data_IF_926195695200
#
_entry.id   IF_926195695200
#
_cell.length_a   1.000
_cell.length_b   1.000
_cell.length_c   1.000
_cell.angle_alpha   90.00
_cell.angle_beta   90.00
_cell.angle_gamma   90.00
#
_symmetry.space_group_name_H-M   'P 1'
#
loop_
_entity.id
_entity.type
_entity.pdbx_description
1 polymer ?
#
# COMPACT_ATOMS: atom_id res chain seq x y z
N UNK A 1 -29.24 13.00 58.55
CA UNK A 1 -27.90 12.52 57.65
C UNK A 1 -28.03 12.63 56.03
N UNK A 2 -28.14 14.10 54.99
CA UNK A 2 -28.12 13.62 53.87
C UNK A 2 -27.72 14.56 52.80
N UNK A 3 -26.57 14.57 52.13
CA UNK A 3 -25.88 15.55 51.48
C UNK A 3 -25.74 15.30 50.05
N UNK A 4 -26.30 16.36 50.11
CA UNK A 4 -26.55 16.49 48.44
C UNK A 4 -25.17 16.92 48.14
N UNK A 5 -24.18 16.53 47.25
CA UNK A 5 -23.64 16.61 46.35
C UNK A 5 -24.32 17.57 44.53
N UNK A 6 -23.72 18.83 44.60
CA UNK A 6 -23.75 19.64 43.23
C UNK A 6 -22.18 19.44 42.81
N UNK A 7 -22.41 19.02 41.73
CA UNK A 7 -20.84 19.07 40.64
C UNK A 7 -21.34 20.40 39.82
N UNK A 8 -20.44 21.53 40.08
CA UNK A 8 -20.83 22.79 39.40
C UNK A 8 -19.68 22.59 38.17
N UNK A 9 -20.49 22.71 37.21
CA UNK A 9 -19.76 22.75 35.48
C UNK A 9 -19.51 24.13 35.05
N UNK A 10 -18.08 24.50 34.92
CA UNK A 10 -18.20 25.67 34.78
C UNK A 10 -17.49 25.51 33.34
N UNK A 11 -18.39 26.48 32.73
CA UNK A 11 -18.72 26.59 31.36
C UNK A 11 -17.58 27.31 30.60
N UNK A 12 -16.41 27.34 30.06
CA UNK A 12 -15.94 28.12 29.97
C UNK A 12 -16.04 28.57 28.95
N UNK A 13 -16.50 29.93 28.37
CA UNK A 13 -17.17 30.53 27.30
C UNK A 13 -15.79 31.27 26.48
N UNK A 14 -15.22 30.40 25.37
CA UNK A 14 -14.30 30.71 24.38
C UNK A 14 -15.31 32.27 23.88
N UNK A 15 -15.09 33.21 23.67
CA UNK A 15 -15.39 34.11 22.78
C UNK A 15 -14.70 34.22 21.66
N UNK A 16 -15.36 32.93 20.67
CA UNK A 16 -14.91 33.25 19.43
C UNK A 16 -15.57 34.39 18.45
N UNK A 17 -15.06 35.84 18.72
CA UNK A 17 -15.05 36.69 17.95
C UNK A 17 -15.09 36.35 16.16
N UNK A 18 -16.45 35.90 15.86
CA UNK A 18 -16.91 35.47 14.64
C UNK A 18 -16.51 36.57 13.52
N UNK A 19 -15.18 36.15 12.64
CA UNK A 19 -15.10 37.37 11.95
C UNK A 19 -15.94 36.93 11.01
N UNK A 20 -17.00 37.86 10.54
CA UNK A 20 -17.84 37.53 9.38
C UNK A 20 -17.91 37.93 8.06
N UNK A 21 -16.68 38.49 7.89
CA UNK A 21 -16.10 38.71 6.44
C UNK A 21 -15.08 37.87 5.87
N UNK A 22 -14.86 36.96 6.44
CA UNK A 22 -13.98 35.21 5.76
C UNK A 22 -14.23 34.65 4.92
N UNK A 23 -15.96 34.41 4.79
CA UNK A 23 -16.30 33.79 3.50
C UNK A 23 -16.68 34.02 2.35
N UNK A 24 -16.21 35.35 2.26
CA UNK A 24 -16.30 36.26 0.70
C UNK A 24 -14.63 36.49 0.14
N UNK A 25 -14.12 35.99 0.61
CA UNK A 25 -12.37 35.69 0.42
C UNK A 25 -11.98 34.46 -0.48
N UNK A 26 -12.08 34.54 -1.79
CA UNK A 26 -11.24 32.99 -2.17
C UNK A 26 -9.60 32.80 -2.08
N UNK A 27 -9.39 31.88 -1.19
CA UNK A 27 -8.00 32.45 -0.71
C UNK A 27 -6.92 30.87 -1.41
N UNK A 28 -6.22 31.06 -1.97
CA UNK A 28 -5.41 29.90 -2.91
C UNK A 28 -3.88 30.22 -2.62
N UNK A 29 -3.69 28.49 -2.27
CA UNK A 29 -1.72 28.95 -2.19
C UNK A 29 -1.13 28.74 -3.29
N UNK A 30 -0.50 29.05 -3.59
CA UNK A 30 0.26 28.58 -5.49
C UNK A 30 1.76 27.77 -4.90
N UNK A 31 1.88 26.77 -5.69
CA UNK A 31 3.18 26.14 -5.54
C UNK A 31 4.83 26.89 -5.48
N UNK A 32 5.38 26.51 -5.12
CA UNK A 32 6.99 27.30 -4.86
C UNK A 32 7.32 27.19 -6.60
N UNK A 33 8.36 28.43 -6.69
CA UNK A 33 8.41 28.31 -8.48
C UNK A 33 10.38 27.51 -8.54
N UNK A 34 10.68 27.61 -7.61
CA UNK A 34 12.14 26.78 -7.75
C UNK A 34 11.87 25.84 -7.02
N UNK A 35 13.15 24.65 -7.37
CA UNK A 35 13.37 23.24 -7.16
C UNK A 35 13.25 23.20 -5.61
N UNK A 36 12.40 22.12 -5.09
CA UNK A 36 12.57 21.89 -3.42
C UNK A 36 13.34 20.99 -3.14
N UNK A 37 14.05 21.17 -2.24
CA UNK A 37 14.61 20.30 -1.20
C UNK A 37 14.05 19.70 0.19
N UNK A 38 14.32 18.71 0.58
CA UNK A 38 13.98 18.49 2.00
C UNK A 38 14.86 19.36 2.77
N UNK A 39 14.20 19.85 3.86
CA UNK A 39 15.56 21.03 4.77
C UNK A 39 15.33 22.55 4.62
N UNK A 40 14.79 22.87 3.28
CA UNK A 40 15.30 23.90 3.01
C UNK A 40 14.24 24.70 3.39
N UNK A 41 13.89 26.26 3.32
CA UNK A 41 13.14 26.71 3.71
C UNK A 41 12.10 27.02 2.22
N UNK A 42 10.77 27.01 2.32
CA UNK A 42 9.99 27.41 0.67
C UNK A 42 9.42 28.98 1.30
N UNK A 43 9.02 29.29 0.41
CA UNK A 43 8.17 30.46 0.40
C UNK A 43 6.50 30.12 -0.59
N UNK A 44 5.60 29.81 0.66
CA UNK A 44 3.86 29.85 0.90
C UNK A 44 3.84 31.06 -0.10
N UNK A 45 2.98 31.50 -1.34
CA UNK A 45 2.41 32.29 -1.70
C UNK A 45 1.22 32.22 -1.60
N UNK A 46 0.42 33.11 -0.62
CA UNK A 46 -1.03 32.81 -0.53
C UNK A 46 -2.07 34.10 -0.48
N UNK A 47 -2.51 33.43 -2.18
CA UNK A 47 -3.30 34.78 -2.88
C UNK A 47 -4.73 34.79 -2.41
N UNK A 48 -5.01 35.76 -1.54
CA UNK A 48 -6.63 36.30 -1.22
C UNK A 48 -7.67 37.35 -2.38
N UNK A 49 -8.35 36.39 -3.26
CA UNK A 49 -9.01 37.20 -4.02
C UNK A 49 -10.42 37.64 -3.15
N UNK A 50 -11.04 39.00 -3.59
CA UNK A 50 -12.10 39.32 -2.85
C UNK A 50 -13.09 39.19 -4.09
N UNK A 51 -14.01 38.67 -4.69
CA UNK A 51 -14.68 38.79 -5.74
C UNK A 51 -16.10 39.55 -5.05
N UNK A 52 -16.15 40.31 -4.34
CA UNK A 52 -17.63 41.20 -4.35
C UNK A 52 -16.81 42.70 -4.59
N UNK A 53 -17.77 43.77 -4.99
CA UNK A 53 -17.36 45.27 -4.90
C UNK A 53 -17.06 45.70 -4.04
N UNK A 54 -16.97 45.67 -2.57
CA UNK A 54 -16.78 45.84 -1.50
C UNK A 54 -15.52 45.88 -0.93
N UNK A 55 -14.45 46.73 -0.52
CA UNK A 55 -13.76 46.62 0.39
C UNK A 55 -13.92 45.61 1.96
N UNK A 56 -13.33 44.21 1.90
CA UNK A 56 -13.05 43.71 2.48
C UNK A 56 -12.13 43.51 3.66
N UNK A 57 -12.30 43.87 4.95
CA UNK A 57 -10.70 43.60 5.69
C UNK A 57 -10.32 42.76 6.60
N UNK A 58 -9.79 42.23 6.78
CA UNK A 58 -9.56 40.63 7.20
C UNK A 58 -7.98 41.05 8.25
N UNK A 59 -8.13 40.02 9.16
CA UNK A 59 -6.45 39.46 10.09
C UNK A 59 -6.36 38.38 9.55
N UNK A 60 -5.01 38.39 8.95
CA UNK A 60 -4.01 37.56 9.14
C UNK A 60 -3.29 37.12 10.39
N UNK A 61 -2.57 35.90 10.71
CA UNK A 61 -2.07 35.55 11.58
C UNK A 61 -0.45 35.96 11.33
N UNK A 62 0.87 35.85 12.58
CA UNK A 62 1.57 35.83 11.86
C UNK A 62 2.34 35.20 11.69
N UNK A 63 1.41 33.40 12.20
CA UNK A 63 2.02 31.91 11.95
C UNK A 63 0.69 31.05 11.86
N UNK A 64 1.01 30.52 10.51
CA UNK A 64 -0.04 29.60 9.79
C UNK A 64 0.31 28.29 10.22
N UNK A 65 -0.21 27.37 11.07
CA UNK A 65 -0.38 25.83 11.14
C UNK A 65 -0.57 25.37 9.91
N UNK A 66 0.88 24.36 9.03
CA UNK A 66 0.79 23.76 8.13
C UNK A 66 1.07 22.58 8.42
N UNK A 67 -0.28 21.70 8.10
CA UNK A 67 0.12 20.34 7.91
C UNK A 67 1.10 19.67 6.85
N UNK A 68 1.93 19.39 7.15
CA UNK A 68 3.05 18.95 5.80
C UNK A 68 2.74 17.28 5.80
N UNK A 69 2.10 16.64 4.71
CA UNK A 69 1.93 15.16 4.66
C UNK A 69 3.74 14.51 3.46
N UNK A 70 3.60 13.87 4.26
CA UNK A 70 5.31 13.01 2.88
C UNK A 70 4.90 11.90 2.22
N UNK A 71 3.58 11.45 2.91
CA UNK A 71 2.78 10.09 2.34
C UNK A 71 3.48 8.86 3.60
N UNK A 72 4.57 9.37 4.24
CA UNK A 72 4.72 8.30 5.41
C UNK A 72 4.30 8.97 6.23
N UNK A 73 4.45 10.30 6.87
CA UNK A 73 4.31 10.85 8.04
C UNK A 73 3.95 12.24 7.89
N UNK A 74 3.21 12.79 8.97
CA UNK A 74 2.23 14.01 9.15
C UNK A 74 2.80 14.63 9.90
N UNK A 75 3.13 16.32 9.48
CA UNK A 75 3.80 16.71 10.83
C UNK A 75 3.32 18.28 10.94
N UNK A 76 2.81 18.96 11.48
CA UNK A 76 2.33 20.40 11.80
C UNK A 76 3.59 21.44 11.87
N UNK A 77 4.03 21.95 11.48
CA UNK A 77 5.05 23.35 11.55
C UNK A 77 4.34 24.57 10.62
N UNK A 78 4.88 25.14 11.92
CA UNK A 78 4.32 26.66 11.26
C UNK A 78 5.05 27.37 9.97
N UNK A 79 4.62 27.88 9.07
CA UNK A 79 4.47 29.53 8.52
C UNK A 79 4.90 30.30 9.03
N UNK A 80 5.61 30.84 9.06
CA UNK A 80 5.84 32.30 9.64
C UNK A 80 5.75 33.52 8.19
N UNK A 81 5.40 34.32 8.71
CA UNK A 81 4.90 35.54 7.80
C UNK A 81 6.21 36.22 7.28
N UNK A 82 6.56 36.44 6.11
CA UNK A 82 7.83 37.18 5.86
C UNK A 82 8.01 38.25 5.96
N UNK A 83 7.54 39.06 6.52
CA UNK A 83 7.54 40.37 7.21
C UNK A 83 7.11 40.87 8.87
N UNK A 84 7.95 40.18 9.78
CA UNK A 84 7.23 40.69 11.33
C UNK A 84 6.98 42.16 11.38
N UNK A 85 7.47 43.09 10.22
CA UNK A 85 6.68 44.26 11.23
C UNK A 85 5.30 44.38 9.86
N UNK A 86 5.03 43.96 9.41
CA UNK A 86 3.47 44.24 8.90
C UNK A 86 2.39 44.01 9.15
N UNK A 87 1.73 44.93 9.06
CA UNK A 87 0.13 44.91 9.99
C UNK A 87 -0.32 43.53 9.46
N UNK A 88 -1.30 42.97 10.51
CA UNK A 88 -1.86 41.73 10.41
C UNK A 88 -2.98 41.94 9.61
N UNK A 89 -3.38 43.36 9.51
CA UNK A 89 -4.85 43.80 8.89
C UNK A 89 -4.84 44.13 7.83
N UNK A 90 -5.74 43.51 6.81
CA UNK A 90 -5.20 43.55 5.38
C UNK A 90 -6.98 43.88 4.88
N UNK A 91 -6.04 45.34 4.39
CA UNK A 91 -7.48 45.80 3.55
C UNK A 91 -7.18 45.15 1.73
N UNK A 92 -8.47 44.40 1.46
CA UNK A 92 -8.53 44.11 0.34
C UNK A 92 -9.62 44.44 -0.27
N UNK A 93 -8.96 45.35 -1.42
CA UNK A 93 -9.88 46.15 -2.30
C UNK A 93 -11.03 45.22 -3.21
N UNK A 94 -12.16 46.05 -3.22
CA UNK A 94 -13.46 44.96 -4.04
C UNK A 94 -13.14 44.65 -5.65
N UNK A 95 -12.93 43.58 -5.77
CA UNK A 95 -12.68 42.90 -7.21
C UNK A 95 -11.29 42.44 -7.11
N UNK A 96 -10.67 43.13 -6.00
CA UNK A 96 -9.21 43.22 -6.28
C UNK A 96 -8.59 41.64 -5.28
N UNK A 97 -7.02 41.98 -5.45
CA UNK A 97 -6.68 40.56 -4.61
C UNK A 97 -5.71 40.88 -4.16
N UNK A 98 -4.29 40.38 -2.92
CA UNK A 98 -3.64 40.92 -2.15
C UNK A 98 -2.92 39.47 -1.86
N UNK A 99 -1.53 39.19 -2.01
CA UNK A 99 -0.89 38.18 -1.71
C UNK A 99 -0.10 38.75 -0.80
N UNK A 100 -0.22 37.55 -0.17
CA UNK A 100 1.00 37.47 1.04
C UNK A 100 1.67 35.96 1.06
N UNK A 101 3.12 36.33 1.56
CA UNK A 101 4.37 35.39 1.66
C UNK A 101 4.56 35.03 2.97
N UNK A 102 4.52 33.54 3.37
CA UNK A 102 4.93 32.78 4.86
C UNK A 102 6.24 32.12 4.36
N UNK A 103 7.08 31.77 5.20
CA UNK A 103 7.60 30.83 4.88
C UNK A 103 7.74 29.65 5.91
N UNK A 104 7.84 28.24 5.55
CA UNK A 104 7.83 27.70 5.89
C UNK A 104 9.25 26.39 5.64
N UNK A 105 9.89 25.58 6.75
CA UNK A 105 10.61 25.00 6.74
C UNK A 105 10.70 23.70 6.56
N UNK A 106 10.55 22.83 5.15
CA UNK A 106 10.43 21.34 5.32
C UNK A 106 11.81 20.65 6.06
N UNK A 107 10.43 19.23 6.44
CA UNK A 107 11.34 18.47 7.37
C UNK A 107 12.59 17.64 5.82
N UNK A 108 13.93 17.91 6.77
CA UNK A 108 14.53 17.18 6.15
C UNK A 108 14.57 16.20 5.55
N UNK A 109 14.01 15.11 5.65
CA UNK A 109 13.13 13.83 5.23
C UNK A 109 12.33 13.98 4.23
N UNK A 110 11.77 15.02 3.75
CA UNK A 110 10.45 15.08 2.77
C UNK A 110 10.86 14.78 1.40
N UNK A 111 11.01 14.17 0.68
CA UNK A 111 11.03 13.92 -0.46
C UNK A 111 10.03 13.24 -1.68
N UNK A 112 9.89 13.45 -2.52
CA UNK A 112 8.91 12.49 -3.31
C UNK A 112 8.09 13.77 -3.60
N UNK A 113 6.62 13.07 -3.66
CA UNK A 113 5.12 14.36 -3.43
C UNK A 113 4.69 14.81 -1.72
N UNK A 114 4.73 15.73 -1.74
CA UNK A 114 4.73 15.91 -0.70
C UNK A 114 3.21 16.93 -0.66
N UNK A 115 2.33 17.13 0.35
CA UNK A 115 1.24 17.88 0.47
C UNK A 115 0.99 18.75 1.67
N UNK A 116 0.84 20.04 1.15
CA UNK A 116 0.70 20.73 2.64
C UNK A 116 -0.65 21.38 2.32
N UNK A 117 -1.25 21.42 3.62
CA UNK A 117 -2.72 21.99 3.96
C UNK A 117 -2.52 22.97 5.26
N UNK A 118 -2.68 24.30 4.64
CA UNK A 118 -3.34 25.12 6.43
C UNK A 118 -4.60 24.58 7.14
N UNK A 119 -3.86 24.52 8.10
CA UNK A 119 -5.51 24.12 9.26
C UNK A 119 -6.08 25.27 9.79
N UNK A 120 -5.92 26.34 9.55
CA UNK A 120 -6.70 27.42 10.24
C UNK A 120 -7.15 28.37 8.71
N UNK A 121 -6.97 27.93 7.62
CA UNK A 121 -7.34 28.96 6.53
C UNK A 121 -7.83 27.79 5.56
N UNK A 122 -9.31 28.18 4.91
CA UNK A 122 -9.47 27.73 3.92
C UNK A 122 -9.07 27.87 2.82
N UNK A 123 -8.02 26.85 2.33
CA UNK A 123 -7.40 26.51 0.88
C UNK A 123 -7.43 26.08 0.06
N UNK A 124 -6.53 25.88 -0.93
CA UNK A 124 -6.54 24.81 -2.12
C UNK A 124 -5.58 23.29 -1.08
N UNK A 125 -5.62 22.29 -0.82
CA UNK A 125 -4.12 21.56 -0.81
C UNK A 125 -3.25 21.91 -1.73
N UNK A 126 -1.77 21.91 -1.40
CA UNK A 126 -0.67 22.09 -2.47
C UNK A 126 -0.26 20.72 -2.05
N UNK A 127 0.12 20.57 -3.68
CA UNK A 127 1.51 19.10 -3.74
C UNK A 127 2.21 19.59 -4.44
N UNK A 128 3.50 19.41 -4.58
CA UNK A 128 4.66 19.50 -5.01
C UNK A 128 5.63 18.49 -4.57
N UNK A 129 6.81 18.07 -5.99
CA UNK A 129 7.55 17.38 -5.74
C UNK A 129 8.64 17.88 -4.82
N UNK A 130 9.48 16.78 -3.89
CA UNK A 130 10.54 17.56 -2.83
C UNK A 130 11.81 16.70 -3.07
N UNK A 131 13.05 16.93 -3.96
CA UNK A 131 14.04 16.54 -3.86
C UNK A 131 14.59 15.94 -2.74
N UNK A 132 15.39 15.01 -2.63
CA UNK A 132 16.14 14.71 -1.09
C UNK A 132 16.97 15.81 -1.03
N UNK A 133 17.28 15.58 -0.05
CA UNK A 133 18.35 16.78 1.00
C UNK A 133 19.43 16.11 0.94
N UNK A 134 20.30 16.50 0.75
CA UNK A 134 21.93 16.39 0.62
C UNK A 134 22.22 15.68 2.22
N UNK A 135 23.46 14.83 2.40
CA UNK A 135 23.63 14.11 3.06
C UNK A 135 24.08 15.14 4.50
N UNK A 136 24.34 16.62 4.06
CA UNK A 136 25.25 17.11 5.40
C UNK A 136 23.86 17.33 6.19
N UNK A 137 23.02 17.92 5.11
CA UNK A 137 21.49 18.59 5.87
C UNK A 137 21.45 17.82 7.31
N UNK A 138 21.18 16.09 6.96
CA UNK A 138 21.17 15.36 8.08
C UNK A 138 21.56 15.36 9.38
N UNK A 139 23.08 15.69 9.60
CA UNK A 139 23.88 15.64 10.70
C UNK A 139 23.76 15.76 11.88
N UNK A 140 22.52 17.05 11.86
CA UNK A 140 21.96 17.23 12.85
C UNK A 140 20.73 17.21 13.47
N UNK A 141 19.90 16.13 12.19
CA UNK A 141 18.41 16.02 12.81
C UNK A 141 17.90 15.23 13.18
N UNK A 142 16.88 15.29 14.21
CA UNK A 142 16.14 14.29 14.95
C UNK A 142 15.18 13.70 13.80
N UNK A 143 15.27 12.94 13.13
CA UNK A 143 14.41 12.52 11.83
C UNK A 143 13.25 11.44 13.10
N UNK A 144 12.29 11.26 12.63
CA UNK A 144 11.22 9.89 12.96
C UNK A 144 11.49 8.69 12.66
N UNK A 145 11.89 7.91 13.17
CA UNK A 145 12.71 6.50 13.38
C UNK A 145 11.93 5.65 11.76
N UNK A 146 10.49 6.07 11.83
CA UNK A 146 10.12 5.13 10.03
C UNK A 146 10.98 6.50 8.74
N UNK A 147 11.23 7.78 8.96
CA UNK A 147 12.25 8.22 8.08
C UNK A 147 13.41 7.51 7.70
N UNK A 148 13.98 7.21 9.14
CA UNK A 148 15.66 6.83 8.88
C UNK A 148 15.40 5.74 7.69
N UNK A 149 14.77 4.86 7.18
CA UNK A 149 14.88 3.97 5.78
C UNK A 149 15.29 4.50 4.65
N UNK A 150 14.45 6.32 4.39
CA UNK A 150 14.26 6.55 3.14
C UNK A 150 15.57 7.91 3.40
N UNK A 151 16.43 7.76 3.95
CA UNK A 151 18.03 8.35 4.39
C UNK A 151 19.01 6.99 3.89
N UNK A 152 18.92 5.90 4.11
CA UNK A 152 20.17 4.83 3.64
C UNK A 152 19.73 3.91 2.94
N UNK A 153 18.07 3.63 2.33
CA UNK A 153 17.72 3.02 1.65
C UNK A 153 17.05 3.13 0.38
N UNK A 154 18.81 3.61 -1.00
CA UNK A 154 18.01 4.84 -2.04
C UNK A 154 17.36 3.52 -3.02
N UNK A 155 17.44 1.91 -2.59
CA UNK A 155 16.42 1.08 -3.52
C UNK A 155 15.02 0.51 -2.65
N UNK A 156 14.67 1.26 -1.90
CA UNK A 156 13.52 0.34 -1.34
C UNK A 156 12.16 0.84 -1.84
N UNK A 157 12.11 1.52 -2.81
CA UNK A 157 10.93 1.67 -3.46
C UNK A 157 10.75 0.43 -5.38
N UNK A 158 11.83 -0.32 -4.91
CA UNK A 158 11.53 -1.42 -6.06
C UNK A 158 11.48 -2.29 -5.35
N UNK A 159 11.10 -2.21 -3.80
CA UNK A 159 10.57 -3.96 -3.34
C UNK A 159 8.55 -2.89 -3.30
N UNK A 160 8.38 -4.06 -3.67
CA UNK A 160 6.50 -4.04 -3.58
C UNK A 160 5.60 -5.33 -3.12
N UNK A 161 4.51 -5.66 -3.53
CA UNK A 161 3.71 -6.79 -2.46
C UNK A 161 4.20 -8.05 -3.99
N UNK A 162 4.03 -9.23 -4.24
CA UNK A 162 3.76 -10.11 -5.08
C UNK A 162 2.30 -10.59 -5.17
N UNK A 163 2.51 -11.47 -4.03
CA UNK A 163 1.22 -12.65 -3.44
C UNK A 163 0.51 -12.00 -2.34
N UNK A 164 -1.07 -12.40 -2.18
CA UNK A 164 -1.50 -11.70 -1.01
C UNK A 164 -0.84 -11.97 0.70
N UNK A 165 -0.47 -11.41 1.52
CA UNK A 165 -0.19 -11.16 2.49
C UNK A 165 -1.51 -11.60 3.76
N UNK A 166 -1.16 -12.31 4.38
CA UNK A 166 -2.38 -12.75 5.83
C UNK A 166 -1.85 -13.55 6.32
N UNK A 167 -2.76 -14.00 7.81
CA UNK A 167 -2.92 -14.66 8.87
C UNK A 167 -4.27 -15.03 9.15
N UNK A 168 -4.29 -16.54 9.11
CA UNK A 168 -5.89 -17.19 9.00
C UNK A 168 -5.87 -18.29 10.36
N UNK A 169 -6.67 -18.31 11.18
CA UNK A 169 -6.82 -18.92 12.33
C UNK A 169 -7.95 -20.20 11.52
N UNK A 170 -7.15 -21.74 11.87
CA UNK A 170 -7.99 -22.82 11.59
C UNK A 170 -9.37 -22.99 12.18
N UNK A 171 -10.45 -23.04 11.52
CA UNK A 171 -11.37 -23.11 12.01
C UNK A 171 -12.06 -24.28 11.79
N UNK A 172 -12.26 -25.11 10.67
CA UNK A 172 -11.89 -26.67 11.04
C UNK A 172 -11.08 -27.08 9.46
N UNK A 173 -10.28 -27.86 10.08
CA UNK A 173 -10.55 -29.46 11.34
C UNK A 173 -10.48 -28.40 13.03
N UNK A 174 -9.75 -27.25 12.26
CA UNK A 174 -9.02 -26.63 13.69
C UNK A 174 -7.72 -26.41 13.80
N UNK A 175 -7.35 -25.24 15.05
CA UNK A 175 -6.14 -24.54 15.08
C UNK A 175 -5.04 -24.96 14.58
N UNK A 176 -4.93 -26.09 14.68
CA UNK A 176 -3.66 -27.03 14.08
C UNK A 176 -3.79 -26.64 11.93
N UNK A 177 -4.70 -26.27 11.73
CA UNK A 177 -4.67 -26.07 10.64
C UNK A 177 -4.33 -24.79 10.15
N UNK A 178 -3.90 -23.94 11.07
CA UNK A 178 -3.77 -22.26 10.60
C UNK A 178 -2.92 -21.16 9.62
N UNK A 179 -3.03 -20.87 8.79
CA UNK A 179 -2.09 -20.40 7.92
C UNK A 179 -1.83 -18.94 8.02
N UNK A 180 -0.24 -18.84 7.44
CA UNK A 180 0.07 -17.18 6.72
C UNK A 180 0.77 -17.73 6.14
N UNK A 181 0.80 -16.48 4.99
CA UNK A 181 1.71 -15.86 4.24
C UNK A 181 2.26 -14.85 3.96
N UNK A 182 3.24 -14.79 3.45
CA UNK A 182 4.22 -13.43 2.78
C UNK A 182 4.61 -13.03 2.09
N UNK A 183 4.35 -12.16 1.47
CA UNK A 183 4.78 -12.27 -0.49
C UNK A 183 5.46 -10.69 -0.56
N UNK A 184 6.66 -10.65 -1.33
CA UNK A 184 6.86 -9.40 -1.87
C UNK A 184 7.86 -9.75 -3.62
N UNK A 185 7.77 -8.54 -4.30
CA UNK A 185 8.97 -8.35 -5.44
C UNK A 185 9.81 -7.28 -5.19
N UNK A 186 11.01 -7.62 -6.03
CA UNK A 186 11.83 -6.78 -6.20
C UNK A 186 12.41 -6.56 -7.49
N UNK A 187 12.34 -5.19 -8.25
CA UNK A 187 12.72 -4.51 -9.79
C UNK A 187 13.86 -4.84 -9.50
N UNK A 188 14.76 -5.21 -10.17
CA UNK A 188 16.45 -5.91 -10.38
C UNK A 188 16.80 -4.45 -11.16
N UNK A 189 15.76 -3.84 -12.50
CA UNK A 189 16.68 -3.03 -12.94
C UNK A 189 15.86 -1.85 -12.88
N UNK A 190 16.68 -0.22 -12.58
CA UNK A 190 15.92 0.71 -12.41
C UNK A 190 15.56 1.10 -13.97
N UNK A 191 14.73 1.35 -14.36
CA UNK A 191 14.24 2.04 -15.12
C UNK A 191 14.26 3.45 -15.99
N UNK A 192 14.75 4.06 -15.20
CA UNK A 192 15.62 5.56 -15.64
C UNK A 192 16.69 5.24 -15.71
N UNK A 193 17.38 3.77 -15.40
CA UNK A 193 19.10 3.68 -15.58
C UNK A 193 19.77 3.64 -16.97
N UNK A 194 21.19 3.85 -17.03
CA UNK A 194 21.78 3.84 -18.83
C UNK A 194 21.46 2.45 -19.26
N UNK A 195 21.42 1.55 -18.40
CA UNK A 195 21.29 -0.15 -19.06
C UNK A 195 19.11 0.03 -19.53
N UNK A 196 18.63 0.50 -18.98
CA UNK A 196 17.62 0.33 -19.34
C UNK A 196 17.10 1.14 -20.55
N UNK A 197 17.64 2.53 -20.66
CA UNK A 197 17.89 3.39 -22.19
C UNK A 197 18.30 2.45 -23.19
N UNK A 198 19.73 1.74 -23.05
CA UNK A 198 20.16 0.89 -24.52
C UNK A 198 19.09 -0.41 -24.84
N UNK A 199 18.23 -0.70 -23.16
CA UNK A 199 17.56 -2.06 -23.50
C UNK A 199 16.28 -1.87 -22.47
N UNK A 200 15.38 -1.17 -22.78
CA UNK A 200 14.03 -0.86 -22.05
C UNK A 200 13.74 -2.59 -21.32
N UNK A 201 13.79 -3.29 -22.04
CA UNK A 201 13.04 -4.96 -21.90
C UNK A 201 13.43 -5.18 -20.77
N UNK A 202 14.67 -4.87 -19.82
CA UNK A 202 15.65 -5.42 -18.88
C UNK A 202 14.74 -4.90 -17.64
N UNK A 203 13.91 -3.96 -17.71
CA UNK A 203 13.08 -3.24 -16.41
C UNK A 203 12.25 -4.49 -15.91
N UNK A 204 11.68 -5.45 -17.01
CA UNK A 204 10.73 -6.17 -16.39
C UNK A 204 11.16 -7.39 -15.61
N UNK A 205 12.86 -7.33 -15.27
CA UNK A 205 13.29 -8.82 -14.27
C UNK A 205 12.67 -8.04 -13.05
N UNK A 206 12.33 -9.42 -12.62
CA UNK A 206 12.19 -9.03 -10.97
C UNK A 206 12.56 -10.20 -10.18
N UNK A 207 12.79 -10.90 -8.96
CA UNK A 207 12.83 -11.44 -7.94
C UNK A 207 11.80 -11.47 -6.88
N UNK A 208 11.26 -12.61 -7.00
CA UNK A 208 10.26 -12.81 -6.36
C UNK A 208 10.30 -13.68 -4.72
N UNK A 209 9.22 -13.39 -3.76
CA UNK A 209 9.84 -13.77 -2.09
C UNK A 209 8.41 -14.82 -2.16
N UNK A 210 8.07 -15.51 -1.66
CA UNK A 210 7.00 -16.04 -1.15
C UNK A 210 6.65 -17.35 -0.06
N UNK A 211 6.51 -16.74 1.16
CA UNK A 211 6.63 -17.56 1.94
C UNK A 211 5.31 -18.50 2.72
N UNK A 212 5.21 -19.58 2.58
CA UNK A 212 3.65 -19.96 3.23
C UNK A 212 3.89 -20.71 4.31
N UNK A 213 3.20 -20.96 5.39
CA UNK A 213 3.58 -22.23 6.74
C UNK A 213 2.04 -21.95 7.14
N UNK A 214 1.75 -23.66 7.08
CA UNK A 214 0.57 -24.58 8.00
C UNK A 214 1.05 -24.40 10.06
N UNK A 215 1.00 -23.27 10.52
CA UNK A 215 1.18 -23.61 11.90
C UNK A 215 0.19 -23.91 13.28
N UNK A 216 0.58 -25.34 13.45
CA UNK A 216 -0.47 -25.82 14.58
C UNK A 216 -0.32 -25.34 15.34
N UNK A 217 -0.99 -24.35 16.10
CA UNK A 217 -1.48 -23.44 17.18
C UNK A 217 -2.20 -24.29 18.18
N UNK A 218 -2.61 -25.71 17.86
CA UNK A 218 -3.26 -26.72 18.88
C UNK A 218 -2.42 -27.15 19.64
N UNK A 219 -1.51 -27.99 19.18
CA UNK A 219 -0.72 -29.19 19.81
C UNK A 219 0.53 -28.48 20.59
N UNK A 220 0.77 -29.15 21.50
CA UNK A 220 1.89 -28.67 22.74
C UNK A 220 3.08 -28.16 22.04
N UNK A 221 3.85 -27.08 22.47
CA UNK A 221 4.68 -25.74 21.82
C UNK A 221 4.68 -25.47 20.27
N UNK A 222 3.21 -25.62 19.96
CA UNK A 222 2.72 -25.07 18.87
C UNK A 222 3.93 -24.96 17.62
N UNK A 223 4.23 -26.28 17.40
CA UNK A 223 5.22 -26.33 16.06
C UNK A 223 4.47 -25.85 14.30
N UNK A 224 5.43 -25.78 13.88
CA UNK A 224 5.10 -25.42 12.05
C UNK A 224 5.00 -26.66 11.45
N UNK A 225 3.76 -27.18 10.96
CA UNK A 225 3.69 -28.27 10.65
C UNK A 225 4.42 -28.81 9.07
N UNK A 226 4.25 -27.52 8.48
CA UNK A 226 4.82 -27.29 6.85
C UNK A 226 5.32 -25.82 6.93
N UNK A 227 6.53 -25.79 5.97
CA UNK A 227 7.17 -24.08 6.04
C UNK A 227 7.23 -24.15 4.48
N UNK A 228 6.49 -23.56 3.42
CA UNK A 228 7.14 -23.42 1.62
C UNK A 228 7.99 -22.25 1.66
N UNK A 229 9.30 -22.35 1.08
CA UNK A 229 9.94 -21.18 0.93
C UNK A 229 9.69 -21.32 -0.90
N UNK A 230 9.28 -20.10 -1.74
CA UNK A 230 9.01 -20.00 -3.08
C UNK A 230 9.82 -18.84 -2.98
N UNK A 231 11.16 -18.72 -3.76
CA UNK A 231 11.81 -17.73 -4.70
C UNK A 231 11.54 -17.76 -6.08
N UNK A 232 11.73 -16.43 -6.73
CA UNK A 232 11.01 -16.65 -7.78
C UNK A 232 11.89 -15.33 -8.64
N UNK A 233 12.11 -15.88 -10.27
CA UNK A 233 13.00 -15.21 -11.05
C UNK A 233 12.24 -14.76 -12.07
N UNK A 234 11.17 -13.83 -12.82
CA UNK A 234 10.67 -13.82 -13.32
C UNK A 234 10.60 -12.07 -14.44
N UNK A 235 10.07 -12.31 -15.47
CA UNK A 235 10.11 -11.39 -16.32
C UNK A 235 8.72 -10.75 -16.36
N UNK A 236 8.10 -9.67 -16.38
CA UNK A 236 6.68 -9.33 -16.04
C UNK A 236 6.32 -8.07 -17.43
N UNK A 237 5.54 -8.47 -18.12
CA UNK A 237 4.82 -7.36 -19.15
C UNK A 237 3.71 -6.53 -18.45
N UNK A 238 3.96 -5.84 -17.89
CA UNK A 238 2.80 -5.01 -16.81
C UNK A 238 1.60 -4.88 -17.56
N UNK A 239 1.42 -4.56 -18.95
CA UNK A 239 0.68 -4.04 -20.28
C UNK A 239 0.84 -4.68 -21.38
N UNK A 240 -0.13 -4.71 -21.61
CA UNK A 240 -0.11 -5.11 -23.40
C UNK A 240 -1.91 -5.28 -23.87
N UNK A 241 -1.49 -3.91 -24.63
CA UNK A 241 -3.20 -3.16 -25.60
C UNK A 241 -3.71 -3.85 -26.15
N UNK A 242 -4.76 -5.19 -25.66
CA UNK A 242 -5.54 -5.56 -26.40
C UNK A 242 -6.37 -4.64 -27.74
N UNK A 243 -6.81 -3.57 -27.30
CA UNK A 243 -7.53 -2.65 -28.13
C UNK A 243 -9.30 -3.08 -28.11
N UNK A 244 -10.06 -3.67 -26.65
CA UNK A 244 -11.47 -4.16 -26.43
C UNK A 244 -11.70 -3.18 -25.08
N UNK A 245 -12.54 -2.71 -25.69
CA UNK A 245 -13.42 -1.85 -24.43
C UNK A 245 -13.61 -2.62 -23.14
N UNK A 246 -13.79 -3.75 -22.93
CA UNK A 246 -14.36 -4.15 -21.43
C UNK A 246 -13.02 -5.22 -21.49
N UNK A 247 -11.71 -4.98 -21.37
CA UNK A 247 -10.37 -5.62 -20.79
C UNK A 247 -9.64 -4.32 -20.82
N UNK A 248 -9.87 -4.25 -19.21
CA UNK A 248 -9.02 -2.96 -18.54
C UNK A 248 -7.90 -3.23 -18.27
N UNK A 249 -7.39 -4.39 -17.76
CA UNK A 249 -5.58 -4.76 -17.79
C UNK A 249 -5.71 -6.30 -19.01
N UNK A 250 -4.41 -6.46 -19.30
CA UNK A 250 -3.83 -7.34 -19.74
C UNK A 250 -2.24 -6.78 -19.94
N UNK A 251 -1.54 -8.54 -19.14
CA UNK A 251 -0.42 -8.33 -18.65
C UNK A 251 0.33 -9.63 -19.11
N UNK A 252 1.38 -9.90 -19.11
CA UNK A 252 1.94 -11.30 -19.24
C UNK A 252 3.29 -11.22 -18.31
N UNK A 253 3.28 -12.25 -16.97
CA UNK A 253 4.05 -12.66 -16.49
C UNK A 253 4.67 -14.20 -16.93
N UNK A 254 6.07 -14.29 -16.74
CA UNK A 254 6.53 -15.75 -16.85
C UNK A 254 8.58 -15.68 -15.87
N UNK A 255 8.75 -16.74 -15.95
CA UNK A 255 9.62 -16.69 -14.86
C UNK A 255 10.13 -18.51 -14.33
N UNK A 256 10.93 -18.99 -13.91
CA UNK A 256 11.53 -19.89 -13.10
C UNK A 256 10.92 -19.22 -11.48
N UNK A 257 10.38 -20.51 -11.18
CA UNK A 257 10.18 -20.56 -9.57
C UNK A 257 10.71 -21.81 -8.84
N UNK A 258 11.43 -21.60 -7.53
CA UNK A 258 11.72 -22.75 -7.00
C UNK A 258 10.69 -22.69 -5.50
N UNK A 259 10.24 -23.80 -5.05
CA UNK A 259 9.61 -24.15 -4.63
C UNK A 259 9.97 -25.61 -3.37
N UNK A 260 10.63 -25.22 -1.64
CA UNK A 260 10.77 -25.89 -0.93
C UNK A 260 10.31 -26.13 0.40
N UNK A 261 10.44 -26.91 1.09
CA UNK A 261 9.74 -27.13 2.21
C UNK A 261 10.88 -27.01 3.58
N UNK A 262 12.20 -26.59 3.14
CA UNK A 262 13.32 -26.28 4.05
C UNK A 262 13.85 -27.87 4.66
N UNK A 263 13.14 -28.84 4.94
CA UNK A 263 13.48 -30.30 5.78
C UNK A 263 14.38 -30.77 4.88
N UNK A 264 14.87 -32.03 5.58
CA UNK A 264 16.11 -32.55 5.10
C UNK A 264 15.54 -34.38 5.21
N UNK A 265 16.34 -35.04 4.39
CA UNK A 265 15.93 -36.74 4.55
C UNK A 265 14.64 -36.81 4.17
N UNK A 266 13.87 -37.77 4.45
CA UNK A 266 12.59 -38.18 3.80
C UNK A 266 11.83 -37.35 4.15
N UNK A 267 11.36 -36.30 4.89
CA UNK A 267 10.62 -35.41 4.74
C UNK A 267 10.86 -34.15 4.08
N UNK A 268 12.18 -34.21 3.28
CA UNK A 268 12.39 -32.97 2.28
C UNK A 268 11.88 -33.28 1.05
N UNK A 269 11.28 -32.43 0.72
CA UNK A 269 9.84 -31.95 -0.39
C UNK A 269 10.61 -30.65 -1.24
N UNK A 270 10.45 -30.93 -2.86
CA UNK A 270 11.31 -29.58 -3.47
C UNK A 270 10.81 -29.62 -4.73
N UNK A 271 10.57 -28.48 -5.68
CA UNK A 271 10.22 -28.61 -6.66
C UNK A 271 10.65 -27.36 -7.15
N UNK A 272 10.86 -27.11 -8.73
CA UNK A 272 10.91 -26.20 -9.54
C UNK A 272 10.47 -25.80 -10.68
N UNK A 273 9.81 -24.96 -11.23
CA UNK A 273 8.81 -24.39 -12.18
C UNK A 273 9.65 -23.92 -13.65
N UNK A 274 9.11 -24.05 -14.32
CA UNK A 274 9.05 -22.79 -15.80
C UNK A 274 7.49 -22.75 -15.90
N UNK A 275 7.05 -21.27 -16.31
CA UNK A 275 5.46 -21.22 -16.20
C UNK A 275 5.72 -19.84 -16.59
N UNK A 276 4.41 -19.53 -17.47
CA UNK A 276 3.70 -18.51 -18.18
C UNK A 276 2.01 -18.01 -17.74
N UNK A 277 2.19 -16.63 -17.07
CA UNK A 277 0.83 -16.31 -16.51
C UNK A 277 0.19 -15.02 -16.79
N UNK A 278 -0.35 -15.00 -18.02
CA UNK A 278 -1.33 -14.34 -18.73
C UNK A 278 -2.38 -13.99 -17.26
N UNK A 279 -2.45 -12.56 -17.43
CA UNK A 279 -3.30 -11.97 -16.28
C UNK A 279 -4.27 -11.13 -17.12
N UNK A 280 -5.53 -11.27 -17.05
CA UNK A 280 -6.35 -10.38 -17.78
C UNK A 280 -7.57 -9.54 -16.56
N UNK A 281 -8.30 -8.34 -16.66
CA UNK A 281 -9.15 -7.54 -16.13
C UNK A 281 -10.45 -7.23 -17.08
N UNK A 282 -11.45 -7.98 -16.63
CA UNK A 282 -12.87 -7.27 -17.26
C UNK A 282 -13.64 -6.52 -16.37
N UNK A 283 -13.83 -5.56 -17.12
CA UNK A 283 -14.61 -4.63 -16.60
C UNK A 283 -16.21 -5.08 -16.51
N UNK A 284 -17.02 -5.23 -15.59
CA UNK A 284 -18.07 -5.78 -15.57
C UNK A 284 -19.08 -4.78 -15.29
N UNK A 285 -19.19 -4.32 -14.50
CA UNK A 285 -20.28 -3.25 -13.83
C UNK A 285 -19.99 -2.52 -12.85
N UNK A 286 -20.52 -1.17 -12.17
CA UNK A 286 -19.90 -0.87 -11.62
C UNK A 286 -18.42 -0.34 -10.71
N UNK A 287 -18.27 -0.77 -9.46
CA UNK A 287 -16.85 -0.94 -9.20
C UNK A 287 -16.20 -2.31 -9.21
N UNK A 288 -17.38 -3.56 -9.98
CA UNK A 288 -16.73 -5.11 -10.12
C UNK A 288 -15.94 -5.32 -11.49
N UNK A 289 -15.01 -5.93 -11.44
CA UNK A 289 -13.89 -6.21 -12.12
C UNK A 289 -13.75 -7.62 -11.97
N UNK A 290 -13.65 -8.60 -13.04
CA UNK A 290 -13.38 -10.02 -13.50
C UNK A 290 -11.66 -10.24 -13.60
N UNK A 291 -11.36 -10.46 -12.51
CA UNK A 291 -10.12 -11.47 -13.02
C UNK A 291 -9.82 -12.88 -13.87
N UNK A 292 -8.90 -13.09 -14.48
CA UNK A 292 -8.76 -14.12 -14.79
C UNK A 292 -7.19 -14.55 -15.25
N UNK A 293 -6.27 -15.29 -14.64
CA UNK A 293 -5.30 -15.57 -14.67
C UNK A 293 -4.84 -16.97 -14.67
N UNK A 294 -5.17 -17.43 -15.99
CA UNK A 294 -4.28 -18.80 -15.94
C UNK A 294 -2.40 -19.00 -15.68
N UNK A 295 -2.36 -19.81 -15.19
CA UNK A 295 -0.55 -19.72 -14.70
C UNK A 295 -0.34 -21.48 -15.14
N UNK A 296 0.15 -21.36 -16.63
CA UNK A 296 0.46 -22.96 -17.33
C UNK A 296 2.34 -22.91 -17.18
N UNK A 297 2.36 -24.12 -15.96
CA UNK A 297 3.71 -24.15 -15.98
C UNK A 297 3.97 -26.14 -15.93
N UNK A 298 5.47 -26.44 -15.71
CA UNK A 298 6.61 -27.46 -15.90
C UNK A 298 7.56 -27.65 -15.09
N UNK A 299 7.70 -28.83 -14.93
CA UNK A 299 8.43 -29.24 -13.66
C UNK A 299 9.69 -29.06 -14.68
N UNK A 300 11.20 -28.55 -13.73
CA UNK A 300 12.07 -28.68 -13.84
C UNK A 300 13.47 -28.99 -13.34
N UNK A 301 14.44 -29.68 -13.65
CA UNK A 301 15.82 -30.02 -12.94
C UNK A 301 14.89 -30.52 -11.37
N UNK A 302 14.17 -31.44 -10.97
CA UNK A 302 13.29 -31.60 -9.75
C UNK A 302 14.42 -33.13 -9.20
N UNK A 303 14.29 -33.00 -7.71
CA UNK A 303 14.93 -34.60 -8.09
C UNK A 303 13.67 -35.39 -7.87
N UNK A 304 13.84 -36.59 -8.11
CA UNK A 304 13.11 -37.73 -8.38
C UNK A 304 13.06 -38.72 -6.46
N UNK A 305 14.17 -38.04 -6.06
CA UNK A 305 13.80 -38.77 -4.67
C UNK A 305 12.76 -38.76 -3.56
N UNK A 306 12.06 -37.52 -3.78
CA UNK A 306 11.39 -37.22 -2.27
C UNK A 306 9.56 -37.43 -2.77
N UNK A 307 9.29 -36.72 -3.71
CA UNK A 307 8.34 -36.42 -4.88
C UNK A 307 8.09 -36.61 -5.78
N UNK A 308 8.79 -37.53 -6.46
CA UNK A 308 8.70 -38.15 -7.84
C UNK A 308 7.09 -37.87 -8.92
N UNK A 309 6.00 -38.49 -7.51
CA UNK A 309 4.77 -38.36 -8.44
C UNK A 309 4.19 -37.13 -8.14
N UNK A 310 4.60 -36.04 -7.43
CA UNK A 310 4.09 -34.38 -7.30
C UNK A 310 3.13 -34.36 -8.56
N UNK A 311 3.78 -34.03 -9.56
CA UNK A 311 3.08 -33.64 -10.75
C UNK A 311 1.23 -34.69 -10.93
N UNK A 312 1.04 -35.62 -10.91
CA UNK A 312 0.24 -36.52 -10.52
C UNK A 312 -1.18 -35.52 -9.61
N UNK A 313 -0.56 -34.91 -8.49
CA UNK A 313 -1.49 -34.08 -7.49
C UNK A 313 -1.26 -32.62 -8.01
N UNK A 314 -0.89 -31.60 -8.60
CA UNK A 314 -0.74 -30.76 -9.13
C UNK A 314 -0.84 -30.58 -10.26
N UNK A 315 -0.84 -31.27 -10.99
CA UNK A 315 -1.12 -31.16 -12.51
C UNK A 315 0.28 -30.23 -12.95
N UNK A 316 0.02 -29.33 -14.18
CA UNK A 316 0.69 -28.43 -15.09
C UNK A 316 -0.43 -27.09 -14.92
N UNK A 317 -1.10 -26.92 -14.58
CA UNK A 317 -1.98 -25.73 -14.49
C UNK A 317 -2.53 -25.49 -13.79
N UNK A 318 -2.95 -23.83 -13.54
CA UNK A 318 -3.62 -23.42 -12.16
C UNK A 318 -4.66 -22.25 -12.77
N UNK A 319 -5.92 -22.68 -12.43
CA UNK A 319 -6.48 -21.09 -12.82
C UNK A 319 -6.74 -19.97 -11.66
N UNK A 320 -6.52 -19.05 -11.88
CA UNK A 320 -7.19 -17.59 -10.76
C UNK A 320 -8.06 -17.09 -11.53
N UNK A 321 -9.36 -17.05 -11.18
CA UNK A 321 -10.96 -15.94 -10.99
C UNK A 321 -10.68 -15.53 -9.90
N UNK A 322 -11.09 -14.36 -10.28
CA UNK A 322 -11.50 -12.84 -9.19
C UNK A 322 -12.85 -12.50 -9.37
N UNK A 323 -13.71 -11.68 -8.45
CA UNK A 323 -14.39 -11.03 -8.77
C UNK A 323 -14.21 -10.22 -7.73
N UNK A 324 -13.64 -8.62 -8.18
CA UNK A 324 -13.40 -7.41 -7.35
C UNK A 324 -14.01 -5.95 -7.28
N UNK A 325 -14.38 -5.94 -6.13
CA UNK A 325 -14.24 -4.55 -5.38
C UNK A 325 -13.12 -4.36 -5.33
N UNK A 326 -12.46 -3.25 -5.67
CA UNK A 326 -10.74 -3.00 -5.33
C UNK A 326 -11.19 -2.06 -4.03
N UNK A 327 -12.75 -1.77 -3.64
CA UNK A 327 -12.48 -0.57 -2.30
C UNK A 327 -13.34 -1.52 -1.69
N UNK A 328 -14.26 -2.89 -1.86
CA UNK A 328 -15.44 -3.50 -1.51
C UNK A 328 -14.94 -4.88 -1.40
N UNK A 329 -15.56 -5.78 -1.65
CA UNK A 329 -15.76 -7.11 -1.54
C UNK A 329 -15.16 -7.77 -2.13
N UNK A 330 -13.94 -9.06 -2.70
CA UNK A 330 -13.78 -9.63 -3.53
C UNK A 330 -13.51 -11.05 -2.55
N UNK A 331 -14.25 -11.91 -3.69
CA UNK A 331 -13.90 -13.05 -4.18
C UNK A 331 -13.03 -13.77 -4.76
N UNK A 332 -11.87 -14.20 -4.75
CA UNK A 332 -10.80 -15.06 -5.44
C UNK A 332 -10.95 -16.27 -5.34
N UNK A 333 -10.49 -17.35 -6.54
CA UNK A 333 -10.84 -18.66 -6.72
C UNK A 333 -9.22 -19.30 -7.33
N UNK A 334 -9.09 -20.04 -6.78
CA UNK A 334 -7.38 -21.11 -7.51
C UNK A 334 -8.42 -22.40 -8.00
N UNK A 335 -7.88 -23.15 -9.03
CA UNK A 335 -8.38 -24.38 -9.22
C UNK A 335 -7.04 -25.23 -10.20
N UNK A 336 -6.54 -25.83 -9.28
CA UNK A 336 -5.95 -26.68 -9.98
C UNK A 336 -6.53 -28.25 -10.66
N UNK A 337 -5.90 -28.51 -11.74
CA UNK A 337 -6.64 -29.78 -12.24
C UNK A 337 -5.55 -30.76 -12.65
N UNK A 338 -5.28 -32.06 -11.80
CA UNK A 338 -4.31 -32.98 -11.74
C UNK A 338 -4.83 -34.53 -12.01
N UNK A 339 -3.96 -35.61 -12.45
CA UNK A 339 -4.30 -36.71 -12.51
C UNK A 339 -4.91 -37.38 -11.00
N UNK A 340 -4.68 -37.07 -10.15
CA UNK A 340 -5.47 -37.78 -8.30
C UNK A 340 -6.68 -36.77 -8.52
N UNK A 341 -7.17 -35.67 -9.08
CA UNK A 341 -7.91 -35.10 -8.77
C UNK A 341 -7.75 -33.23 -9.19
N UNK A 342 -9.05 -32.62 -8.63
CA UNK A 342 -9.17 -31.50 -8.78
C UNK A 342 -8.73 -30.72 -7.35
N UNK A 343 -7.75 -29.44 -7.34
CA UNK A 343 -7.99 -28.46 -6.23
C UNK A 343 -8.35 -27.50 -5.95
N UNK A 344 -9.23 -27.00 -5.07
CA UNK A 344 -9.74 -25.45 -4.78
C UNK A 344 -9.70 -24.12 -4.06
N UNK A 345 -8.92 -23.75 -4.11
CA UNK A 345 -8.84 -22.26 -3.09
C UNK A 345 -10.09 -21.65 -3.45
N UNK A 346 -10.79 -20.67 -2.33
CA UNK A 346 -11.54 -19.99 -2.23
C UNK A 346 -11.46 -18.91 -0.95
N UNK A 347 -10.96 -17.63 -1.68
CA UNK A 347 -10.76 -16.80 -1.05
C UNK A 347 -11.35 -15.52 -0.69
N UNK A 348 -12.51 -15.28 0.51
CA UNK A 348 -13.17 -14.07 0.43
C UNK A 348 -12.83 -13.14 1.35
N UNK A 349 -12.80 -11.57 0.93
CA UNK A 349 -12.16 -10.52 1.82
C UNK A 349 -13.02 -9.36 1.88
N UNK A 350 -13.11 -8.73 2.72
CA UNK A 350 -13.61 -7.43 3.19
C UNK A 350 -12.81 -6.64 3.87
N UNK A 351 -13.17 -5.03 3.74
CA UNK A 351 -11.75 -4.18 3.90
C UNK A 351 -12.42 -3.30 5.46
N UNK A 352 -11.99 -3.86 6.42
CA UNK A 352 -12.78 -3.04 7.39
C UNK A 352 -12.50 -1.47 7.53
N UNK A 353 -11.65 -0.83 6.74
CA UNK A 353 -11.99 0.72 6.58
C UNK A 353 -13.69 0.73 6.71
N UNK A 354 -14.63 0.57 5.82
CA UNK A 354 -16.15 0.46 5.59
C UNK A 354 -16.29 0.07 6.95
N UNK A 355 -16.04 -0.77 7.77
CA UNK A 355 -16.95 -1.26 9.37
C UNK A 355 -16.64 -0.11 10.36
N UNK A 356 -15.52 0.38 10.35
CA UNK A 356 -14.95 0.92 11.65
C UNK A 356 -14.22 2.36 11.23
N UNK A 357 -14.91 2.85 10.13
CA UNK A 357 -15.29 4.53 9.91
C UNK A 357 -13.40 4.49 9.78
N UNK A 358 -12.96 3.96 8.75
CA UNK A 358 -11.57 4.19 8.14
C UNK A 358 -10.32 3.77 9.82
N UNK A 359 -10.70 3.29 10.79
CA UNK A 359 -9.57 3.11 11.49
C UNK A 359 -8.75 1.99 11.35
N UNK A 360 -8.66 0.77 10.87
CA UNK A 360 -7.85 -0.03 10.52
C UNK A 360 -8.05 -0.28 8.87
N UNK A 361 -6.86 -0.21 9.00
CA UNK A 361 -6.29 -0.68 7.28
C UNK A 361 -5.95 -1.94 7.12
N UNK A 362 -6.80 -3.15 7.11
CA UNK A 362 -6.64 -4.22 7.13
C UNK A 362 -8.16 -5.19 6.40
N UNK A 363 -8.28 -5.75 5.83
CA UNK A 363 -9.04 -6.69 5.37
C UNK A 363 -9.69 -8.00 6.66
N UNK A 364 -10.72 -8.46 6.31
CA UNK A 364 -10.93 -9.92 6.81
C UNK A 364 -10.86 -10.61 5.76
N UNK A 365 -10.18 -11.87 5.89
CA UNK A 365 -10.41 -12.84 5.26
C UNK A 365 -11.03 -13.91 5.43
N UNK A 366 -11.82 -15.03 4.60
CA UNK A 366 -11.95 -16.17 4.64
C UNK A 366 -11.79 -16.88 3.81
N UNK A 367 -11.08 -17.96 3.68
CA UNK A 367 -10.60 -18.89 3.05
C UNK A 367 -11.10 -20.13 3.22
N UNK A 368 -11.01 -21.14 2.38
CA UNK A 368 -11.78 -22.39 2.06
C UNK A 368 -10.49 -23.03 1.12
N UNK A 369 -10.09 -24.34 1.37
CA UNK A 369 -9.26 -25.13 0.87
C UNK A 369 -10.16 -26.23 0.52
N UNK A 370 -9.73 -27.47 -0.24
CA UNK A 370 -10.54 -28.31 -0.71
C UNK A 370 -9.75 -28.95 -1.80
N UNK A 371 -8.48 -30.04 -1.34
CA UNK A 371 -8.07 -31.05 -2.82
C UNK A 371 -6.42 -31.52 -2.20
N UNK A 372 -5.78 -31.63 -3.24
CA UNK A 372 -4.41 -32.39 -2.95
C UNK A 372 -3.30 -31.22 -3.11
N UNK A 373 -2.20 -30.55 -2.32
CA UNK A 373 -1.02 -30.24 -2.65
C UNK A 373 -1.14 -28.77 -1.81
N UNK A 374 -1.96 -28.77 -0.99
CA UNK A 374 -1.78 -27.19 0.03
C UNK A 374 -0.59 -26.96 0.50
N UNK A 375 -0.16 -28.05 0.94
CA UNK A 375 1.51 -28.25 1.56
C UNK A 375 2.42 -28.74 0.79
N UNK A 376 3.84 -28.56 1.08
CA UNK A 376 5.03 -29.56 0.06
C UNK A 376 4.92 -30.97 0.74
N UNK A 377 4.75 -30.87 2.10
CA UNK A 377 4.73 -32.40 2.72
C UNK A 377 3.86 -33.41 3.21
N UNK A 378 2.33 -32.96 3.03
CA UNK A 378 1.33 -33.77 2.58
C UNK A 378 0.45 -33.66 0.40
N UNK A 379 1.78 -33.06 0.37
CA UNK A 379 1.39 -33.01 -1.61
C UNK A 379 0.01 -34.35 -1.77
N UNK A 380 0.50 -35.10 -1.33
CA UNK A 380 -0.17 -36.68 -2.14
C UNK A 380 -1.49 -36.95 -1.14
N UNK A 381 -2.28 -36.01 -0.02
CA UNK A 381 -2.90 -36.32 1.07
C UNK A 381 -4.16 -35.27 0.51
N UNK A 382 -5.32 -35.68 0.48
CA UNK A 382 -6.44 -35.11 0.60
C UNK A 382 -7.30 -34.75 1.64
N UNK A 383 -7.23 -33.30 1.88
CA UNK A 383 -7.99 -32.70 3.15
C UNK A 383 -8.75 -31.27 2.34
N UNK A 384 -9.42 -30.82 3.71
CA UNK A 384 -10.40 -29.32 3.71
C UNK A 384 -10.18 -28.65 4.49
N UNK A 385 -9.74 -27.55 4.25
CA UNK A 385 -9.62 -26.54 5.79
C UNK A 385 -10.78 -25.35 5.68
N UNK A 386 -11.12 -24.82 6.32
CA UNK A 386 -12.05 -23.62 6.73
C UNK A 386 -11.35 -23.11 7.74
N UNK A 387 -10.59 -21.51 7.04
CA UNK A 387 -10.01 -20.45 8.04
C UNK A 387 -10.41 -19.05 7.86
N UNK A 388 -10.26 -18.36 9.16
CA UNK A 388 -10.30 -17.17 8.74
C UNK A 388 -9.68 -15.97 9.77
N UNK A 389 -9.20 -15.00 9.35
CA UNK A 389 -8.76 -14.02 10.13
C UNK A 389 -8.31 -12.97 9.09
N UNK A 390 -7.01 -12.06 8.98
CA UNK A 390 -6.89 -10.42 8.73
C UNK A 390 -5.56 -11.32 7.08
N UNK A 391 -5.93 -10.08 6.51
CA UNK A 391 -5.22 -9.51 5.47
C UNK A 391 -5.07 -8.41 5.04
N UNK A 392 -3.23 -8.19 4.73
CA UNK A 392 -2.81 -6.60 4.85
C UNK A 392 -2.74 -6.44 3.12
N UNK A 393 -2.37 -8.03 2.45
CA UNK A 393 -2.81 -7.41 0.89
C UNK A 393 -3.76 -8.67 0.35
N UNK A 394 -4.41 -8.62 -0.51
CA UNK A 394 -5.62 -9.21 -1.04
C UNK A 394 -5.41 -9.41 -2.71
#
# INVERSE_FOLDING_TARGET
>A
MKRTFQCAVVLLTMLMSTIAGAADVDMVLAPPQDPVQGGTPIILDLYLNNNTDTTIVLELPQTLPCRIDTGQTTVTIDAVFNDPQAETRLEIPGRGFVKRQYTVTLPVYATGSVQIILETLDTNPLTFTVERAPPEAWASQQVPLDEGPTMIQSFLGNLSVHDPMYFLLGVDPGLDQSKYQFSFKYRLFNPEGYLAEKAPWISGFHLAYTQRAIWDLKNDSKPFDDTSYMPELFYLLPKIDLHIDRISAFGIQGGFQHQSNGKGGDESRSTNYLYVKPVMGVYLTGPYHLKIAPKFFTYVGNDDETNEDLADYLGYFDLEVGLLDPDGIALTSHLWWAKKGASVQLDLTYPMTRMLGKSLNFYLQAQYFSGYGETLIHYNERHDAFRLGFSIVR
#
